data_IF_913517749983
#
_entry.id   IF_913517749983
#
_cell.length_a   1.000
_cell.length_b   1.000
_cell.length_c   1.000
_cell.angle_alpha   90.00
_cell.angle_beta   90.00
_cell.angle_gamma   90.00
#
_symmetry.space_group_name_H-M   'P 1'
#
loop_
_entity.id
_entity.type
_entity.pdbx_description
1 polymer ?
#
# COMPACT_ATOMS: atom_id res chain seq x y z
N UNK A 1 9.08 -8.74 -15.07
CA UNK A 1 8.47 -8.77 -13.83
C UNK A 1 7.00 -8.01 -15.01
N UNK A 2 5.58 -8.96 -14.76
CA UNK A 2 4.24 -7.72 -15.03
C UNK A 2 4.14 -6.96 -14.36
N UNK A 3 3.67 -5.79 -14.85
CA UNK A 3 3.26 -4.57 -14.03
C UNK A 3 1.86 -4.67 -13.93
N UNK A 4 1.43 -4.36 -12.37
CA UNK A 4 0.51 -5.05 -11.57
C UNK A 4 -0.19 -4.04 -11.03
N UNK A 5 -1.20 -3.21 -11.73
CA UNK A 5 -2.48 -1.97 -11.54
C UNK A 5 -3.92 -2.68 -10.24
N UNK A 6 -3.84 -3.60 -10.77
CA UNK A 6 -5.33 -4.60 -10.24
C UNK A 6 -6.57 -3.76 -10.79
N UNK A 7 -6.38 -2.89 -11.89
CA UNK A 7 -7.13 -2.30 -12.76
C UNK A 7 -7.17 -1.01 -12.13
N UNK A 8 -6.38 -0.09 -11.11
CA UNK A 8 -6.45 1.20 -11.28
C UNK A 8 -5.86 1.85 -11.79
N UNK A 9 -6.84 2.81 -12.42
CA UNK A 9 -6.43 3.60 -13.78
C UNK A 9 -5.59 4.69 -13.60
N UNK A 10 -5.35 5.15 -12.07
CA UNK A 10 -4.33 6.23 -12.17
C UNK A 10 -2.99 5.87 -11.87
N UNK A 11 -2.87 4.75 -11.53
CA UNK A 11 -1.76 3.95 -11.20
C UNK A 11 -1.14 3.32 -12.70
N UNK A 12 -2.29 2.44 -13.60
CA UNK A 12 -1.91 2.60 -14.86
C UNK A 12 -1.50 4.08 -16.14
N UNK A 13 -2.51 4.53 -15.66
CA UNK A 13 -2.13 6.13 -16.62
C UNK A 13 -0.54 6.56 -16.10
N UNK A 14 -0.45 6.57 -14.69
CA UNK A 14 0.96 7.60 -14.00
C UNK A 14 1.93 6.59 -15.01
N UNK A 15 2.20 5.51 -14.55
CA UNK A 15 3.11 4.56 -15.14
C UNK A 15 3.41 4.19 -16.22
N UNK A 16 2.48 3.64 -17.20
CA UNK A 16 2.71 3.17 -18.53
C UNK A 16 1.80 4.55 -19.28
N UNK A 17 1.47 5.06 -19.22
CA UNK A 17 1.34 6.23 -20.01
C UNK A 17 2.35 7.24 -19.80
N UNK A 18 1.79 7.95 -18.69
CA UNK A 18 2.63 9.66 -18.29
C UNK A 18 4.21 9.06 -18.42
N UNK A 19 4.67 7.99 -17.16
CA UNK A 19 6.58 7.92 -17.91
C UNK A 19 7.08 7.70 -18.60
N UNK A 20 6.59 6.96 -19.65
CA UNK A 20 6.94 6.95 -21.46
C UNK A 20 7.50 8.23 -21.65
N UNK A 21 6.10 8.82 -22.24
CA UNK A 21 5.73 10.18 -22.12
C UNK A 21 6.82 11.28 -21.80
N UNK A 22 7.08 11.46 -20.41
CA UNK A 22 8.21 11.60 -19.85
C UNK A 22 9.44 12.33 -20.00
N UNK A 23 9.98 10.99 -20.61
CA UNK A 23 11.46 10.65 -21.12
C UNK A 23 11.48 11.02 -22.35
N UNK A 24 10.21 10.93 -23.34
CA UNK A 24 10.61 11.68 -24.47
C UNK A 24 10.63 13.01 -24.51
N UNK A 25 9.97 13.72 -23.80
CA UNK A 25 10.05 15.33 -23.67
C UNK A 25 11.00 15.94 -22.66
N UNK A 26 11.62 14.90 -22.00
CA UNK A 26 12.57 15.38 -20.58
C UNK A 26 13.94 16.25 -21.56
N UNK A 27 14.43 16.95 -21.13
CA UNK A 27 15.83 17.76 -21.49
C UNK A 27 16.74 17.94 -20.69
N UNK A 28 17.60 17.10 -20.47
CA UNK A 28 18.24 16.56 -19.11
C UNK A 28 19.56 17.30 -19.02
N UNK A 29 19.95 18.34 -20.53
CA UNK A 29 21.24 19.47 -20.68
C UNK A 29 20.67 20.77 -20.29
N UNK A 30 19.17 21.37 -20.72
CA UNK A 30 18.88 22.60 -21.20
C UNK A 30 17.39 22.71 -19.74
N UNK A 31 16.99 21.67 -19.57
CA UNK A 31 15.47 21.61 -18.44
C UNK A 31 15.57 20.64 -17.73
N UNK A 32 16.88 20.09 -16.79
CA UNK A 32 16.70 19.12 -15.88
C UNK A 32 15.73 19.39 -14.86
N UNK A 33 15.71 20.18 -14.62
CA UNK A 33 14.29 20.81 -13.59
C UNK A 33 12.84 20.42 -13.77
N UNK A 34 12.78 20.42 -15.04
CA UNK A 34 11.31 20.27 -15.90
C UNK A 34 10.95 19.04 -15.36
N UNK A 35 9.75 18.66 -14.98
CA UNK A 35 9.00 17.31 -14.76
C UNK A 35 7.67 17.97 -15.33
N UNK A 36 7.10 17.26 -16.51
CA UNK A 36 6.25 17.68 -17.21
C UNK A 36 4.62 16.62 -16.37
N UNK A 37 5.44 15.81 -15.74
CA UNK A 37 4.65 15.00 -15.42
C UNK A 37 3.94 15.31 -13.38
N UNK A 38 3.04 15.12 -13.52
CA UNK A 38 2.24 15.29 -12.69
C UNK A 38 2.37 13.98 -10.83
N UNK A 39 2.87 13.27 -11.46
CA UNK A 39 3.16 12.00 -10.89
C UNK A 39 1.94 11.54 -9.64
N UNK A 40 0.55 11.90 -10.48
CA UNK A 40 -0.88 11.52 -9.83
C UNK A 40 -0.98 10.43 -9.07
N UNK A 41 -0.28 9.40 -9.17
CA UNK A 41 -0.64 8.07 -8.95
C UNK A 41 0.33 8.47 -7.07
N UNK A 42 -0.01 8.52 -5.70
CA UNK A 42 0.32 8.61 -4.35
C UNK A 42 1.61 7.14 -4.29
N UNK A 43 2.52 7.74 -3.80
CA UNK A 43 3.37 6.37 -3.26
C UNK A 43 3.38 6.79 -1.25
N UNK A 44 3.87 5.50 -0.73
CA UNK A 44 3.82 5.56 0.68
C UNK A 44 4.86 6.40 1.25
N UNK A 45 5.62 7.09 0.53
CA UNK A 45 7.23 7.93 0.99
C UNK A 45 6.84 9.00 0.03
N UNK A 46 6.79 10.71 0.50
CA UNK A 46 6.58 11.42 -0.05
C UNK A 46 7.75 11.74 -1.18
N UNK A 47 7.57 12.25 -2.35
CA UNK A 47 8.85 12.89 -2.54
C UNK A 47 9.25 13.85 -2.26
N UNK A 48 8.52 14.70 -1.38
CA UNK A 48 9.64 15.96 -0.53
C UNK A 48 10.09 16.73 -1.59
N UNK A 49 11.19 17.52 -1.21
CA UNK A 49 11.68 18.72 -2.35
C UNK A 49 12.42 18.49 -3.38
N UNK A 50 11.94 16.83 -3.86
CA UNK A 50 12.76 16.56 -5.28
C UNK A 50 12.38 17.26 -6.04
N UNK A 51 12.95 17.50 -7.08
CA UNK A 51 12.54 17.92 -8.83
C UNK A 51 13.35 17.23 -9.56
N UNK A 52 12.49 17.34 -11.11
CA UNK A 52 13.36 16.42 -12.50
C UNK A 52 13.67 15.30 -11.78
N UNK A 53 14.77 14.92 -12.74
CA UNK A 53 14.96 13.87 -12.66
C UNK A 53 15.13 13.01 -11.35
N UNK A 54 15.45 13.45 -10.68
CA UNK A 54 15.77 13.01 -9.06
C UNK A 54 14.05 12.69 -8.18
N UNK A 55 13.38 13.28 -8.87
CA UNK A 55 11.77 13.14 -8.58
C UNK A 55 11.12 11.92 -8.93
N UNK A 56 11.62 11.81 -10.46
CA UNK A 56 11.40 10.31 -10.91
C UNK A 56 11.57 9.62 -10.84
N UNK A 57 13.24 9.43 -10.60
CA UNK A 57 13.64 7.94 -10.31
C UNK A 57 13.78 7.82 -8.85
N UNK A 58 13.66 8.67 -7.51
CA UNK A 58 12.98 8.47 -6.53
C UNK A 58 11.22 7.45 -6.41
N UNK A 59 10.59 8.34 -7.24
CA UNK A 59 9.09 7.81 -7.39
C UNK A 59 8.93 6.69 -7.55
N UNK A 60 10.03 6.38 -9.00
CA UNK A 60 9.90 5.26 -10.12
C UNK A 60 10.62 4.07 -8.99
N UNK A 61 11.69 4.30 -7.90
CA UNK A 61 12.11 3.29 -6.88
C UNK A 61 11.17 3.29 -5.86
N UNK A 62 10.23 3.97 -5.74
CA UNK A 62 9.26 3.73 -4.80
C UNK A 62 8.66 2.69 -5.23
N UNK A 63 7.98 2.95 -6.59
CA UNK A 63 6.64 1.72 -7.54
C UNK A 63 7.44 0.71 -7.17
N UNK A 64 9.09 0.64 -7.69
CA UNK A 64 9.47 -0.82 -7.91
C UNK A 64 8.99 -1.68 -6.71
N UNK A 65 9.24 -0.65 -5.32
CA UNK A 65 9.04 -1.95 -4.40
C UNK A 65 7.39 -2.00 -4.01
N UNK A 66 7.01 -1.43 -4.49
CA UNK A 66 5.18 -1.77 -4.50
C UNK A 66 5.14 -2.79 -6.07
N UNK A 67 5.85 -2.78 -6.75
CA UNK A 67 5.68 -3.81 -7.65
C UNK A 67 6.18 -4.99 -7.29
N UNK A 68 7.52 -5.62 -6.51
CA UNK A 68 7.88 -6.35 -5.72
C UNK A 68 6.74 -6.97 -4.57
N UNK A 69 6.25 -6.06 -3.95
CA UNK A 69 4.99 -6.69 -2.87
C UNK A 69 3.92 -7.42 -3.70
N UNK A 70 3.26 -6.18 -4.61
CA UNK A 70 2.12 -7.02 -5.29
C UNK A 70 2.34 -7.56 -6.12
N UNK A 71 3.20 -7.61 -6.99
CA UNK A 71 3.63 -9.15 -8.08
C UNK A 71 3.71 -10.54 -6.95
N UNK A 72 3.59 -10.67 -5.45
CA UNK A 72 3.23 -11.69 -4.95
C UNK A 72 2.16 -11.97 -4.56
N UNK A 73 1.21 -11.55 -5.19
CA UNK A 73 -0.12 -11.41 -4.67
C UNK A 73 -0.72 -11.91 -5.98
N UNK A 74 -1.98 -13.21 -6.08
CA UNK A 74 -2.85 -13.25 -6.87
C UNK A 74 -3.60 -11.98 -7.34
N UNK A 75 -3.99 -11.92 -8.66
CA UNK A 75 -4.48 -10.64 -8.97
C UNK A 75 -5.90 -10.67 -8.73
N UNK A 76 -6.65 -11.61 -8.89
CA UNK A 76 -8.03 -11.61 -8.35
C UNK A 76 -7.83 -11.34 -6.79
N UNK A 77 -7.08 -11.58 -5.80
CA UNK A 77 -7.14 -11.76 -4.48
C UNK A 77 -7.02 -10.10 -4.28
N UNK A 78 -6.03 -9.13 -4.85
CA UNK A 78 -5.75 -8.06 -5.02
C UNK A 78 -7.08 -7.06 -5.44
N UNK A 79 -8.02 -7.60 -6.85
CA UNK A 79 -8.95 -6.96 -6.79
C UNK A 79 -10.09 -6.98 -5.86
N UNK A 80 -10.17 -7.80 -5.40
CA UNK A 80 -11.40 -8.21 -4.82
C UNK A 80 -11.04 -7.17 -3.23
N UNK A 81 -9.86 -7.42 -2.96
CA UNK A 81 -9.59 -6.03 -1.92
C UNK A 81 -9.84 -4.88 -2.13
N UNK A 82 -9.62 -4.61 -3.06
CA UNK A 82 -9.85 -2.81 -3.72
C UNK A 82 -11.15 -2.80 -4.03
N UNK A 83 -12.04 -3.82 -4.38
CA UNK A 83 -13.62 -3.73 -4.84
C UNK A 83 -14.68 -3.63 -3.49
N UNK A 84 -13.85 -3.98 -1.88
CA UNK A 84 -14.48 -4.16 -1.11
C UNK A 84 -14.10 -2.66 -0.43
N UNK A 85 -13.19 -2.53 -0.52
CA UNK A 85 -12.05 -0.89 -0.12
C UNK A 85 -13.72 0.07 -0.88
N UNK A 86 -13.62 -0.09 -2.11
CA UNK A 86 -14.33 0.73 -2.79
C UNK A 86 -14.78 0.17 -3.97
N UNK A 87 -16.72 0.40 -4.69
CA UNK A 87 -16.78 0.13 -5.62
C UNK A 87 -16.49 0.52 -6.86
N UNK A 88 -15.94 1.87 -6.60
CA UNK A 88 -15.57 2.60 -8.29
C UNK A 88 -13.68 2.52 -7.87
N UNK A 89 -13.12 1.73 -7.05
CA UNK A 89 -11.52 1.94 -6.67
C UNK A 89 -10.60 1.93 -7.79
N UNK A 90 -11.61 1.38 -9.18
CA UNK A 90 -10.13 1.45 -10.43
C UNK A 90 -10.12 3.12 -10.72
N UNK A 91 -11.35 4.19 -10.43
CA UNK A 91 -11.21 6.09 -11.14
C UNK A 91 -10.53 6.63 -9.23
N UNK A 92 -10.47 5.74 -8.88
CA UNK A 92 -10.10 6.19 -7.39
C UNK A 92 -8.07 6.51 -7.41
N UNK A 93 -8.12 8.26 -6.92
CA UNK A 93 -6.62 8.14 -6.93
C UNK A 93 -6.54 7.79 -4.94
N UNK A 94 -5.66 6.60 -5.44
CA UNK A 94 -5.28 6.05 -4.17
C UNK A 94 -3.78 5.13 -4.30
N UNK A 95 -3.35 5.21 -3.30
CA UNK A 95 -1.54 3.22 -3.23
C UNK A 95 -2.77 2.41 -3.05
N UNK A 96 -2.72 1.79 -4.23
CA UNK A 96 -3.51 0.38 -4.39
C UNK A 96 -1.91 -0.84 -3.45
N UNK A 97 -0.99 -0.46 -3.12
CA UNK A 97 -0.25 -1.43 -2.25
C UNK A 97 -0.21 -1.11 -0.81
N UNK A 98 -0.68 0.56 -0.19
CA UNK A 98 -1.18 0.78 1.26
C UNK A 98 -2.74 -0.08 1.26
N UNK A 99 -3.95 -0.04 0.47
CA UNK A 99 -5.25 -0.97 0.87
C UNK A 99 -4.57 -2.40 1.00
N UNK A 100 -4.64 -2.73 -0.12
CA UNK A 100 -3.67 -4.30 0.12
C UNK A 100 -3.06 -4.56 1.15
N UNK A 101 -2.31 -4.12 1.49
CA UNK A 101 -1.46 -4.34 2.48
C UNK A 101 -2.00 -4.54 4.28
N UNK A 102 -3.26 -3.03 4.12
CA UNK A 102 -3.57 -2.93 5.11
C UNK A 102 -4.74 -4.28 5.78
N UNK A 103 -5.33 -4.28 4.92
CA UNK A 103 -6.21 -5.73 4.45
C UNK A 103 -5.37 -7.24 5.37
N UNK A 104 -4.18 -7.50 4.46
CA UNK A 104 -2.92 -7.85 4.62
C UNK A 104 -2.69 -8.52 6.43
N UNK A 105 -2.07 -7.35 6.52
CA UNK A 105 -1.60 -7.13 7.84
C UNK A 105 -2.80 -7.48 8.89
N UNK A 106 -4.09 -7.02 8.94
CA UNK A 106 -5.36 -7.19 9.59
C UNK A 106 -5.29 -8.53 9.63
N UNK A 107 -5.64 -9.64 8.53
CA UNK A 107 -5.65 -11.16 8.64
C UNK A 107 -4.32 -11.75 9.24
N UNK A 108 -3.09 -11.10 9.12
CA UNK A 108 -2.06 -12.16 9.86
C UNK A 108 -2.49 -11.88 11.21
N UNK A 109 -2.66 -10.53 11.90
CA UNK A 109 -2.83 -10.19 13.35
C UNK A 109 -4.16 -10.85 14.20
N UNK A 110 -4.96 -11.34 13.16
CA UNK A 110 -6.13 -12.67 13.37
C UNK A 110 -5.40 -13.89 13.54
N UNK A 111 -4.49 -14.13 12.86
CA UNK A 111 -3.49 -15.26 12.96
C UNK A 111 -4.24 -16.09 11.50
N UNK A 112 -5.10 -15.62 10.48
CA UNK A 112 -5.34 -16.43 9.39
C UNK A 112 -4.75 -16.00 8.61
N UNK A 113 -4.05 -16.82 7.50
CA UNK A 113 -3.44 -16.96 6.31
C UNK A 113 -4.56 -17.09 5.16
N UNK A 114 -4.14 -15.85 4.42
CA UNK A 114 -4.73 -15.76 3.29
C UNK A 114 -5.55 -17.08 2.12
N UNK A 115 -4.90 -18.32 2.26
CA UNK A 115 -5.56 -19.71 1.88
C UNK A 115 -6.02 -20.59 2.56
N UNK A 116 -6.73 -20.23 4.02
CA UNK A 116 -6.82 -21.32 4.54
C UNK A 116 -7.70 -20.90 5.78
N UNK A 117 -7.68 -19.81 5.73
CA UNK A 117 -9.09 -19.55 7.10
C UNK A 117 -9.97 -18.19 6.92
N UNK A 118 -11.31 -18.38 6.21
CA UNK A 118 -11.71 -16.86 6.44
C UNK A 118 -12.06 -16.82 7.31
N UNK A 119 -12.21 -14.74 7.22
CA UNK A 119 -12.54 -14.25 8.61
C UNK A 119 -13.92 -14.61 8.90
N UNK A 120 -14.03 -14.84 9.92
CA UNK A 120 -15.83 -14.57 10.54
C UNK A 120 -15.89 -13.45 11.32
N UNK A 121 -17.54 -13.59 11.63
CA UNK A 121 -17.90 -12.27 12.35
C UNK A 121 -17.16 -12.29 13.84
N UNK A 122 -17.35 -13.66 14.05
CA UNK A 122 -16.33 -13.96 15.52
C UNK A 122 -15.09 -13.24 15.74
N UNK A 123 -14.23 -13.73 14.13
CA UNK A 123 -13.33 -13.24 14.67
C UNK A 123 -12.42 -11.64 14.71
N UNK A 124 -13.48 -11.28 13.68
CA UNK A 124 -13.93 -9.55 13.85
C UNK A 124 -14.14 -8.90 14.49
N UNK A 125 -15.08 -9.26 15.57
CA UNK A 125 -15.37 -9.33 16.82
C UNK A 125 -14.64 -8.82 18.04
N UNK A 126 -13.98 -9.89 18.57
CA UNK A 126 -12.41 -10.25 18.90
C UNK A 126 -11.49 -9.15 18.30
N UNK A 127 -11.22 -9.36 17.59
CA UNK A 127 -9.95 -8.10 16.78
C UNK A 127 -10.44 -7.09 16.91
N UNK A 128 -11.83 -6.56 16.78
CA UNK A 128 -12.10 -5.15 17.13
C UNK A 128 -11.63 -4.99 18.86
N UNK A 129 -12.25 -5.57 19.43
CA UNK A 129 -12.13 -5.67 21.36
C UNK A 129 -10.88 -5.43 21.44
N UNK A 130 -9.96 -6.28 20.73
CA UNK A 130 -8.03 -6.25 21.12
C UNK A 130 -7.97 -4.29 21.07
N UNK A 131 -8.36 -4.36 19.05
CA UNK A 131 -7.78 -3.01 18.93
C UNK A 131 -8.18 -1.87 20.27
N UNK A 132 -9.66 -2.00 20.23
CA UNK A 132 -10.02 -1.09 21.31
C UNK A 132 -8.99 -1.04 22.76
N UNK A 133 -9.12 -1.91 22.99
CA UNK A 133 -7.89 -1.68 24.66
C UNK A 133 -6.20 -1.49 24.08
N UNK A 134 -5.93 -1.80 22.96
CA UNK A 134 -4.44 -1.57 22.58
C UNK A 134 -4.04 -0.16 22.61
N UNK A 135 -3.32 0.43 23.31
CA UNK A 135 -3.02 1.87 23.01
C UNK A 135 -2.38 1.48 21.61
N UNK A 136 -1.64 2.82 21.16
CA UNK A 136 -1.27 3.67 19.45
C UNK A 136 -0.14 2.68 19.14
N UNK A 137 1.06 2.47 20.15
CA UNK A 137 2.26 2.26 20.10
C UNK A 137 2.41 0.44 20.22
N UNK A 138 2.01 0.04 20.85
CA UNK A 138 1.09 -1.65 20.63
C UNK A 138 1.01 -1.94 19.23
N UNK A 139 -0.08 -1.00 18.95
CA UNK A 139 -0.37 -1.15 17.30
C UNK A 139 0.81 -1.19 16.43
N UNK A 140 1.31 -0.03 16.80
CA UNK A 140 2.87 0.03 15.31
C UNK A 140 3.09 -0.80 15.77
N UNK A 141 3.75 -1.47 17.07
CA UNK A 141 4.99 -2.52 17.26
C UNK A 141 4.13 -3.64 16.29
N UNK A 142 2.80 -4.05 16.85
CA UNK A 142 2.07 -5.40 16.11
C UNK A 142 2.13 -5.53 14.67
N UNK A 143 2.34 -4.51 14.26
CA UNK A 143 1.98 -3.93 12.59
C UNK A 143 3.23 -4.08 11.90
N UNK A 144 4.45 -3.81 12.50
CA UNK A 144 5.85 -3.82 12.43
C UNK A 144 5.82 -5.27 12.32
N UNK A 145 5.64 -5.97 13.19
CA UNK A 145 6.23 -7.45 13.69
C UNK A 145 5.67 -7.89 12.34
N UNK A 146 4.50 -7.84 12.07
CA UNK A 146 3.61 -8.17 10.59
C UNK A 146 4.40 -8.01 9.27
N UNK A 147 4.86 -6.68 9.08
CA UNK A 147 5.77 -6.17 7.89
C UNK A 147 7.19 -6.54 8.01
N UNK A 148 7.70 -6.96 9.11
CA UNK A 148 8.89 -7.81 9.22
C UNK A 148 8.82 -9.26 8.48
N UNK A 149 7.69 -9.76 8.97
CA UNK A 149 7.66 -11.32 7.96
C UNK A 149 7.23 -11.27 7.17
N UNK A 150 6.20 -10.05 6.39
CA UNK A 150 5.93 -10.25 4.76
C UNK A 150 7.08 -10.04 3.89
N UNK A 151 8.14 -9.15 4.93
CA UNK A 151 9.24 -8.81 4.19
C UNK A 151 10.61 -9.78 4.05
N UNK A 152 10.03 -11.53 5.13
CA UNK A 152 11.49 -12.18 4.87
C UNK A 152 12.00 -11.91 6.11
N UNK A 153 11.65 -11.77 7.22
CA UNK A 153 12.21 -11.36 8.64
C UNK A 153 13.57 -10.69 8.76
N UNK A 154 13.98 -10.92 9.63
CA UNK A 154 15.58 -10.06 10.04
C UNK A 154 16.58 -9.96 8.29
N UNK A 155 16.47 -11.21 7.65
CA UNK A 155 17.52 -11.40 6.87
C UNK A 155 16.71 -11.08 5.48
N UNK A 156 15.46 -10.64 5.33
CA UNK A 156 14.45 -10.27 4.58
C UNK A 156 14.94 -8.81 3.27
N UNK A 157 13.99 -8.51 3.08
CA UNK A 157 14.02 -7.47 2.08
C UNK A 157 14.14 -6.00 2.97
N UNK A 158 15.28 -5.81 3.42
CA UNK A 158 15.30 -4.20 4.25
C UNK A 158 14.34 -2.93 3.43
N UNK A 159 14.70 -2.74 2.05
CA UNK A 159 14.20 -1.79 1.23
C UNK A 159 12.70 -1.98 1.08
N UNK A 160 12.34 -3.20 0.87
CA UNK A 160 10.78 -3.23 1.14
C UNK A 160 10.01 -2.78 2.03
N UNK A 161 10.52 -3.36 3.43
CA UNK A 161 10.22 -3.25 4.56
C UNK A 161 9.98 -1.82 5.25
N UNK A 162 11.28 -0.99 4.44
CA UNK A 162 11.34 0.41 5.05
C UNK A 162 10.66 1.18 4.38
N UNK A 163 9.83 0.60 3.07
CA UNK A 163 8.85 1.42 2.11
C UNK A 163 7.46 1.05 2.89
N UNK A 164 7.61 -0.22 2.89
CA UNK A 164 5.65 -0.65 3.55
C UNK A 164 5.30 0.39 5.34
N UNK A 165 6.68 0.32 5.91
CA UNK A 165 7.01 0.82 7.20
C UNK A 165 6.12 2.32 7.29
N UNK A 166 5.94 2.68 5.87
CA UNK A 166 6.11 4.17 5.93
C UNK A 166 4.46 4.65 6.48
N UNK A 167 3.68 3.76 6.35
CA UNK A 167 2.21 3.71 6.28
C UNK A 167 1.62 3.25 7.64
N UNK A 168 2.71 2.81 8.54
CA UNK A 168 2.83 2.45 9.71
C UNK A 168 1.65 3.33 10.76
N UNK A 169 2.06 4.09 10.79
CA UNK A 169 1.12 5.34 11.76
C UNK A 169 0.06 5.67 11.50
N UNK A 170 -0.05 6.19 10.24
CA UNK A 170 -1.76 6.37 9.74
C UNK A 170 -2.30 5.43 9.55
N UNK A 171 -1.66 4.02 9.15
CA UNK A 171 -2.59 3.12 9.79
C UNK A 171 -3.18 2.84 11.02
N UNK A 172 -1.79 2.70 12.18
CA UNK A 172 -2.25 2.20 13.40
C UNK A 172 -3.38 2.99 14.16
N UNK A 173 -3.58 4.53 13.22
CA UNK A 173 -4.47 5.71 13.76
C UNK A 173 -5.83 5.39 13.23
N UNK A 174 -5.61 4.96 11.85
CA UNK A 174 -7.21 4.46 10.97
C UNK A 174 -7.34 3.22 11.64
N UNK A 175 -6.70 2.88 12.47
CA UNK A 175 -7.22 0.84 12.36
C UNK A 175 -7.34 1.04 14.12
N UNK A 176 -7.21 2.38 14.56
CA UNK A 176 -7.59 2.43 16.07
C UNK A 176 -8.85 3.24 15.75
N UNK A 177 -9.50 3.99 15.41
CA UNK A 177 -10.58 5.11 15.00
C UNK A 177 -11.15 4.41 14.07
N UNK A 178 -11.29 3.33 13.48
CA UNK A 178 -12.28 2.61 12.63
C UNK A 178 -12.75 1.41 13.68
N UNK A 179 -11.84 0.83 14.32
CA UNK A 179 -12.34 0.33 16.02
C UNK A 179 -13.12 0.77 16.82
N UNK A 180 -12.94 2.12 17.12
CA UNK A 180 -13.43 3.04 18.16
C UNK A 180 -15.45 3.44 17.68
N UNK A 181 -15.36 3.75 16.28
CA UNK A 181 -16.50 3.93 15.93
C UNK A 181 -17.20 3.13 14.78
N UNK A 182 -16.98 2.06 15.21
CA UNK A 182 -17.60 0.70 14.72
C UNK A 182 -17.89 0.35 12.94
N UNK A 183 -16.63 1.02 12.20
CA UNK A 183 -16.71 1.00 10.80
C UNK A 183 -14.97 -0.33 10.26
N UNK A 184 -14.97 -1.12 10.92
CA UNK A 184 -14.15 -2.03 11.04
C UNK A 184 -13.92 -3.01 9.94
N UNK A 185 -15.53 -3.42 9.39
CA UNK A 185 -15.57 -3.83 8.69
C UNK A 185 -15.43 -2.66 6.72
N UNK A 186 -15.40 -1.75 7.44
CA UNK A 186 -14.97 -1.27 5.58
C UNK A 186 -13.48 -1.46 5.58
N UNK A 187 -12.59 -1.56 6.48
CA UNK A 187 -11.39 -1.52 6.54
C UNK A 187 -10.50 -3.26 5.83
N UNK A 188 -11.98 -3.75 5.83
CA UNK A 188 -10.99 -5.91 5.63
C UNK A 188 -12.12 -6.49 5.22
N UNK A 189 -11.87 -7.52 4.16
CA UNK A 189 -12.58 -8.01 3.11
C UNK A 189 -12.58 -9.34 4.09
N UNK A 190 -13.24 -9.50 3.81
CA UNK A 190 -13.79 -11.74 4.60
C UNK A 190 -13.61 -12.73 3.44
#
# INVERSE_FOLDING_TARGET
MNFHSFGNRCYEDTIIRGMPEFFVRYDARFRPQDHLLTLDYPILRPVGKRSGIDAVYFYLSCVLLEQRFLGRLPEPYGKAVLEHFHGDYEELILNVASVILRNLVVHMMMGKKLSENAVTADDMERFCICVKNCDRQKLEEAISHQLEQLTGGPEGDRALYSYLSCDRKDFAAELKNAAECGYMDRMIVY
#
